data_IF_391780833420
#
_entry.id   IF_391780833420
#
_cell.length_a   1.000
_cell.length_b   1.000
_cell.length_c   1.000
_cell.angle_alpha   90.00
_cell.angle_beta   90.00
_cell.angle_gamma   90.00
#
_symmetry.space_group_name_H-M   'P 1'
#
loop_
_entity.id
_entity.type
_entity.pdbx_description
1 polymer ?
#
# COMPACT_ATOMS: atom_id res chain seq x y z
N UNK A 1 6.26 30.47 -17.32
CA UNK A 1 5.71 29.50 -16.45
C UNK A 1 5.59 27.96 -16.43
N UNK A 2 6.18 27.20 -16.57
CA UNK A 2 5.61 25.70 -17.26
C UNK A 2 4.81 25.37 -15.46
N UNK A 3 3.33 25.18 -16.20
CA UNK A 3 2.91 24.06 -14.60
C UNK A 3 3.33 23.14 -14.69
N UNK A 4 2.81 22.44 -13.15
CA UNK A 4 3.35 21.07 -13.11
C UNK A 4 3.10 19.86 -13.94
N UNK A 5 4.18 19.23 -14.33
CA UNK A 5 3.82 18.41 -15.56
C UNK A 5 3.01 17.50 -14.77
N UNK A 6 2.23 16.59 -15.99
CA UNK A 6 1.45 15.20 -15.78
C UNK A 6 1.79 14.28 -14.54
N UNK A 7 3.08 14.17 -14.81
CA UNK A 7 4.10 13.09 -14.19
C UNK A 7 4.17 13.32 -12.39
N UNK A 8 4.21 14.78 -12.36
CA UNK A 8 4.75 15.01 -11.07
C UNK A 8 3.57 15.53 -10.28
N UNK A 9 1.87 15.44 -11.01
CA UNK A 9 0.67 15.84 -10.51
C UNK A 9 0.45 14.06 -9.96
N UNK A 10 0.80 12.77 -10.80
CA UNK A 10 0.90 11.64 -10.01
C UNK A 10 1.77 11.27 -9.84
N UNK A 11 2.50 11.71 -9.08
CA UNK A 11 3.31 11.00 -8.40
C UNK A 11 3.31 11.50 -6.85
N UNK A 12 2.74 13.51 -6.95
CA UNK A 12 2.11 13.49 -5.42
C UNK A 12 0.93 12.97 -5.19
N UNK A 13 -0.03 12.35 -6.20
CA UNK A 13 -0.68 12.06 -5.91
C UNK A 13 -0.84 10.49 -5.29
N UNK A 14 0.17 9.83 -5.71
CA UNK A 14 0.49 8.78 -5.11
C UNK A 14 0.94 8.61 -3.72
N UNK A 15 1.93 9.47 -3.89
CA UNK A 15 2.51 9.60 -2.64
C UNK A 15 1.53 9.94 -1.23
N UNK A 16 0.91 10.41 -1.31
CA UNK A 16 -0.45 11.07 -0.85
C UNK A 16 -1.57 10.33 -0.37
N UNK A 17 -1.56 9.55 -0.85
CA UNK A 17 -2.21 8.00 -0.97
C UNK A 17 -1.55 7.09 -0.19
N UNK A 18 -0.29 6.99 -0.69
CA UNK A 18 0.76 6.01 0.30
C UNK A 18 0.73 6.60 2.03
N UNK A 19 0.88 7.85 1.46
CA UNK A 19 1.05 8.40 3.35
C UNK A 19 0.17 7.77 4.19
N UNK A 20 -1.36 8.27 3.62
CA UNK A 20 -2.90 7.81 3.91
C UNK A 20 -2.68 6.33 5.03
N UNK A 21 -2.19 5.27 3.70
CA UNK A 21 -2.20 3.78 4.06
C UNK A 21 -1.23 3.53 4.85
N UNK A 22 0.26 4.01 4.77
CA UNK A 22 1.24 4.11 5.90
C UNK A 22 0.38 4.52 7.31
N UNK A 23 -0.33 5.51 7.36
CA UNK A 23 -0.25 6.04 8.65
C UNK A 23 -1.53 4.69 9.25
N UNK A 24 -2.41 4.71 8.17
CA UNK A 24 -3.64 3.43 8.37
C UNK A 24 -2.64 2.23 9.26
N UNK A 25 -1.78 1.76 8.47
CA UNK A 25 -0.76 0.77 8.97
C UNK A 25 -0.34 0.78 10.06
N UNK A 26 0.61 2.02 10.74
CA UNK A 26 1.10 2.40 11.23
C UNK A 26 0.04 2.34 12.90
N UNK A 27 -1.25 2.85 12.28
CA UNK A 27 -2.59 2.98 13.52
C UNK A 27 -2.98 1.32 14.06
N UNK A 28 -2.90 0.31 12.80
CA UNK A 28 -3.37 -0.62 13.21
C UNK A 28 -2.34 -1.60 13.69
N UNK A 29 -1.25 -1.74 13.36
CA UNK A 29 -0.17 -2.38 13.72
C UNK A 29 0.82 -1.59 14.95
N UNK A 30 1.61 -2.33 15.65
CA UNK A 30 2.49 -2.09 16.62
C UNK A 30 3.63 -1.73 15.79
N UNK A 31 4.53 -0.46 15.76
CA UNK A 31 5.93 -0.39 15.62
C UNK A 31 7.32 -1.35 15.64
N UNK A 32 7.83 -2.22 14.63
CA UNK A 32 8.28 -3.24 14.58
C UNK A 32 7.81 -4.61 15.07
N UNK A 33 6.63 -4.70 15.29
CA UNK A 33 6.30 -5.65 15.01
C UNK A 33 5.64 -6.70 13.20
N UNK A 34 6.07 -5.60 12.82
CA UNK A 34 5.70 -5.71 11.18
C UNK A 34 6.93 -5.44 10.32
N UNK A 35 7.03 -6.03 9.35
CA UNK A 35 8.18 -5.63 8.06
C UNK A 35 7.02 -5.18 6.82
N UNK A 36 7.59 -3.53 6.37
CA UNK A 36 6.75 -3.02 5.48
C UNK A 36 7.34 -2.65 4.36
N UNK A 37 7.04 -2.79 3.07
CA UNK A 37 7.36 -2.37 1.46
C UNK A 37 6.42 -2.20 1.03
N UNK A 38 7.19 -1.59 -0.39
CA UNK A 38 6.49 -1.24 -1.44
C UNK A 38 5.81 -2.04 -2.38
N UNK A 39 4.76 -1.54 -2.83
CA UNK A 39 3.88 -2.61 -3.69
C UNK A 39 2.98 -1.91 -4.87
N UNK A 40 3.94 -1.36 -5.63
CA UNK A 40 3.83 -0.05 -6.91
C UNK A 40 2.80 -1.13 -7.62
N UNK A 41 2.39 -2.23 -7.48
CA UNK A 41 0.88 -2.45 -8.62
C UNK A 41 -0.64 -1.75 -8.12
N UNK A 42 0.03 -1.25 -6.59
CA UNK A 42 -1.58 -0.82 -6.24
C UNK A 42 -1.36 0.61 -5.79
N UNK A 43 -2.49 1.53 -6.14
CA UNK A 43 -1.89 2.98 -5.86
C UNK A 43 -1.83 3.16 -4.09
N UNK A 44 -0.70 4.09 -3.75
CA UNK A 44 -0.05 3.77 -2.55
C UNK A 44 -0.33 2.72 -2.10
N UNK A 45 0.00 1.59 -2.55
CA UNK A 45 0.16 0.05 -2.32
C UNK A 45 1.49 -0.02 -1.34
N UNK A 46 1.08 -0.76 -0.39
CA UNK A 46 2.20 -1.49 0.77
C UNK A 46 2.10 -2.71 1.07
N UNK A 47 3.14 -3.44 1.46
CA UNK A 47 2.96 -4.97 1.62
C UNK A 47 3.16 -4.98 3.56
N UNK A 48 2.67 -5.29 4.16
CA UNK A 48 2.60 -5.95 5.17
C UNK A 48 2.99 -7.28 5.58
N UNK A 49 3.82 -7.90 6.38
CA UNK A 49 4.33 -8.70 6.55
C UNK A 49 4.79 -8.74 7.95
N UNK A 50 4.02 -9.76 8.67
CA UNK A 50 4.34 -10.29 9.70
C UNK A 50 5.69 -10.96 10.30
N UNK A 51 5.84 -11.57 11.92
CA UNK A 51 7.23 -12.29 12.03
C UNK A 51 6.31 -13.65 11.96
N UNK A 52 5.45 -14.23 11.77
CA UNK A 52 4.87 -15.59 11.85
C UNK A 52 4.85 -16.23 10.17
N UNK A 53 5.24 -15.02 9.18
CA UNK A 53 4.88 -14.92 7.76
C UNK A 53 3.92 -14.74 7.28
N UNK A 54 2.61 -14.41 7.97
CA UNK A 54 1.42 -13.60 7.18
C UNK A 54 1.55 -12.60 6.33
N UNK A 55 0.83 -12.08 5.32
CA UNK A 55 0.85 -11.50 4.34
C UNK A 55 -0.15 -10.39 4.31
N UNK A 56 -0.21 -9.11 3.92
CA UNK A 56 -1.20 -8.37 3.40
C UNK A 56 -0.77 -7.22 2.56
N UNK A 57 -1.42 -6.57 1.55
CA UNK A 57 -1.47 -5.50 1.11
C UNK A 57 -2.12 -5.06 1.44
N UNK A 58 -1.72 -3.62 1.83
CA UNK A 58 -2.88 -2.68 2.13
C UNK A 58 -2.51 -2.14 1.03
N UNK A 59 -3.60 -1.06 0.41
CA UNK A 59 -4.22 -0.06 -0.75
C UNK A 59 -4.69 0.82 -0.59
N UNK A 60 -4.98 2.31 -1.41
CA UNK A 60 -6.30 3.04 -1.59
C UNK A 60 -7.13 2.88 -3.15
N UNK A 61 -8.28 2.28 -2.85
CA UNK A 61 -9.27 1.61 -3.79
C UNK A 61 -9.81 3.14 -3.85
N UNK A 62 -9.53 3.37 -5.00
CA UNK A 62 -9.25 4.61 -5.92
C UNK A 62 -10.93 4.92 -6.36
N UNK A 63 -11.43 3.56 -6.54
CA UNK A 63 -13.11 3.37 -6.83
C UNK A 63 -14.12 3.70 -5.58
N UNK A 64 -13.47 3.47 -4.37
CA UNK A 64 -14.21 3.38 -3.20
C UNK A 64 -13.76 4.54 -2.25
N UNK A 65 -12.79 5.64 -2.37
CA UNK A 65 -11.88 6.23 -1.76
C UNK A 65 -12.21 5.85 -0.65
N UNK A 66 -10.99 4.84 -0.17
CA UNK A 66 -11.22 4.25 0.73
C UNK A 66 -10.05 2.78 0.88
N UNK A 67 -9.14 2.83 2.01
CA UNK A 67 -8.52 2.03 2.77
C UNK A 67 -8.82 0.68 2.13
N UNK A 68 -8.27 -0.31 1.25
CA UNK A 68 -8.41 -1.38 1.31
C UNK A 68 -7.18 -2.26 1.53
N UNK A 69 -7.58 -3.43 1.93
CA UNK A 69 -6.51 -4.69 2.12
C UNK A 69 -6.93 -6.14 1.53
N UNK A 70 -5.56 -6.71 0.69
CA UNK A 70 -6.05 -8.17 0.22
C UNK A 70 -4.89 -8.83 0.81
N UNK A 71 -5.14 -10.24 0.87
CA UNK A 71 -4.50 -10.77 0.55
C UNK A 71 -3.43 -11.68 -0.42
N UNK A 72 -1.77 -11.48 -0.70
CA UNK A 72 -1.22 -11.70 -2.21
C UNK A 72 -1.74 -13.31 -1.99
N UNK A 73 -2.48 -13.68 -3.09
CA UNK A 73 -2.61 -15.55 -3.42
C UNK A 73 -1.39 -15.81 -3.17
N UNK A 74 -1.92 -16.87 -2.64
CA UNK A 74 -0.61 -18.26 -2.62
C UNK A 74 -0.59 -18.99 -3.79
N UNK A 75 -1.01 -18.44 -4.74
CA UNK A 75 -1.11 -19.24 -6.12
C UNK A 75 0.23 -20.25 -6.50
N UNK A 76 0.70 -21.08 -5.81
CA UNK A 76 1.73 -22.05 -5.74
C UNK A 76 1.96 -23.03 -5.43
N UNK A 77 0.69 -23.39 -4.85
CA UNK A 77 0.13 -25.17 -4.22
C UNK A 77 -0.65 -25.40 -5.67
N UNK A 78 -0.64 -25.29 -6.86
CA UNK A 78 -1.06 -25.89 -7.72
C UNK A 78 -0.74 -28.11 -7.92
N UNK A 79 -1.78 -28.55 -6.64
CA UNK A 79 -1.95 -30.19 -6.88
C UNK A 79 -2.17 -30.37 -8.06
#
# INVERSE_FOLDING_TARGET
MTGPNTEDLIRTGVQAMRQRVMEHVNKAFVSGTVQISEFPALPGGVLVRDKEGGEAVFYWDILRDEIAFTWPDKDGDTK
#
